data_IF_727256491642
#
_entry.id   IF_727256491642
#
_cell.length_a   1.000
_cell.length_b   1.000
_cell.length_c   1.000
_cell.angle_alpha   90.00
_cell.angle_beta   90.00
_cell.angle_gamma   90.00
#
_symmetry.space_group_name_H-M   'P 1'
#
loop_
_entity.id
_entity.type
_entity.pdbx_description
1 polymer ?
#
# COMPACT_ATOMS: atom_id res chain seq x y z
N UNK A 1 38.71 -66.60 50.42
CA UNK A 1 39.83 -65.26 49.78
C UNK A 1 39.94 -65.32 48.48
N UNK A 2 39.44 -64.83 47.39
CA UNK A 2 38.80 -63.20 46.90
C UNK A 2 38.48 -62.96 46.36
N UNK A 3 36.83 -63.19 45.99
CA UNK A 3 36.06 -62.12 44.74
C UNK A 3 36.94 -60.84 44.67
N UNK A 4 37.10 -60.94 43.22
CA UNK A 4 37.10 -59.83 42.51
C UNK A 4 36.45 -59.57 41.17
N UNK A 5 34.99 -58.93 41.29
CA UNK A 5 34.39 -58.64 40.10
C UNK A 5 35.12 -57.58 39.31
N UNK A 6 35.35 -58.10 37.90
CA UNK A 6 35.87 -56.94 36.57
C UNK A 6 34.91 -56.48 35.64
N UNK A 7 34.55 -55.54 36.04
CA UNK A 7 33.32 -54.42 35.04
C UNK A 7 33.28 -54.95 33.83
N UNK A 8 31.61 -55.27 33.43
CA UNK A 8 31.50 -54.69 31.96
C UNK A 8 31.28 -53.52 31.63
N UNK A 9 32.11 -53.17 30.05
CA UNK A 9 32.16 -51.59 29.76
C UNK A 9 30.78 -51.51 28.75
N UNK A 10 30.20 -50.72 29.98
CA UNK A 10 28.64 -50.03 29.78
C UNK A 10 29.28 -48.35 29.63
N UNK A 11 29.87 -47.95 28.66
CA UNK A 11 29.86 -46.93 27.71
C UNK A 11 28.37 -46.41 26.95
N UNK A 12 27.09 -46.74 27.22
CA UNK A 12 26.29 -45.55 26.53
C UNK A 12 25.80 -44.80 27.31
N UNK A 13 27.14 -43.58 26.43
CA UNK A 13 26.71 -42.12 26.93
C UNK A 13 25.81 -41.94 25.77
N UNK A 14 24.53 -42.38 25.82
CA UNK A 14 23.83 -41.12 25.19
C UNK A 14 22.87 -40.70 26.21
N UNK A 15 23.52 -39.63 26.85
CA UNK A 15 23.08 -38.28 27.12
C UNK A 15 23.17 -37.39 25.68
N UNK A 16 22.01 -37.61 24.89
CA UNK A 16 22.00 -36.93 23.80
C UNK A 16 20.77 -36.17 24.46
N UNK A 17 20.50 -35.40 24.79
CA UNK A 17 19.02 -34.52 25.18
C UNK A 17 18.69 -33.71 24.07
N UNK A 18 19.34 -34.22 23.04
CA UNK A 18 19.38 -32.90 21.75
C UNK A 18 18.53 -33.24 20.31
N UNK A 19 17.34 -34.24 20.31
CA UNK A 19 16.86 -33.92 19.32
C UNK A 19 15.30 -34.53 20.10
N UNK A 20 15.15 -33.27 20.82
CA UNK A 20 13.45 -33.13 21.30
C UNK A 20 12.84 -32.64 20.03
N UNK A 21 12.22 -33.77 19.07
CA UNK A 21 11.14 -33.99 18.44
C UNK A 21 9.77 -33.04 18.21
N UNK A 22 10.39 -31.48 18.88
CA UNK A 22 9.30 -30.53 19.08
C UNK A 22 8.75 -30.10 17.57
N UNK A 23 7.78 -31.37 17.26
CA UNK A 23 6.67 -30.90 15.62
C UNK A 23 5.97 -29.53 16.66
N UNK A 24 6.13 -28.71 15.70
CA UNK A 24 5.34 -27.27 16.39
C UNK A 24 4.17 -27.67 17.10
N UNK A 25 3.52 -27.32 18.11
CA UNK A 25 2.49 -27.36 18.60
C UNK A 25 1.29 -27.14 17.73
N UNK A 26 0.00 -27.74 17.34
CA UNK A 26 -0.95 -27.09 16.59
C UNK A 26 -1.13 -25.96 16.40
N UNK A 27 -1.29 -25.28 17.36
CA UNK A 27 -1.15 -23.23 17.20
C UNK A 27 0.36 -22.70 16.41
N UNK A 28 1.12 -23.37 16.78
CA UNK A 28 2.45 -23.09 15.88
C UNK A 28 2.18 -23.06 14.14
N UNK A 29 1.83 -24.99 13.97
CA UNK A 29 1.74 -24.58 12.67
C UNK A 29 0.69 -24.05 12.03
N UNK A 30 -0.26 -23.50 12.80
CA UNK A 30 -1.21 -22.83 12.13
C UNK A 30 -0.91 -21.20 12.01
N UNK A 31 0.20 -20.77 12.53
CA UNK A 31 0.59 -19.41 12.35
C UNK A 31 1.50 -19.49 11.09
N UNK A 32 2.59 -20.64 11.09
CA UNK A 32 3.69 -20.73 10.35
C UNK A 32 3.09 -20.71 9.00
N UNK A 33 1.29 -21.22 8.68
CA UNK A 33 1.09 -21.57 7.42
C UNK A 33 0.24 -20.35 7.55
N UNK A 34 -0.12 -19.71 8.36
CA UNK A 34 -1.16 -18.42 7.95
C UNK A 34 -0.02 -17.43 7.33
N UNK A 35 1.22 -17.55 7.88
CA UNK A 35 2.62 -16.40 7.35
C UNK A 35 2.92 -16.17 6.13
N UNK A 36 3.09 -17.83 6.07
CA UNK A 36 3.88 -18.37 4.38
C UNK A 36 2.94 -17.88 3.35
N UNK A 37 1.20 -17.30 3.69
CA UNK A 37 0.38 -17.77 2.79
C UNK A 37 0.08 -15.95 2.74
N UNK A 38 0.35 -15.09 3.38
CA UNK A 38 0.51 -13.63 3.52
C UNK A 38 1.22 -12.94 2.48
N UNK A 39 2.59 -13.63 2.66
CA UNK A 39 3.59 -12.87 2.16
C UNK A 39 3.42 -12.97 0.62
N UNK A 40 2.98 -13.79 -0.17
CA UNK A 40 2.69 -13.76 -1.85
C UNK A 40 1.78 -12.35 -1.55
N UNK A 41 0.80 -12.84 -1.10
CA UNK A 41 0.03 -11.68 -0.66
C UNK A 41 0.23 -10.06 -0.59
N UNK A 42 1.19 -9.88 0.31
CA UNK A 42 1.48 -8.79 0.23
C UNK A 42 2.16 -8.03 -0.84
N UNK A 43 3.32 -8.84 -1.18
CA UNK A 43 3.97 -8.20 -2.53
C UNK A 43 3.30 -8.36 -3.39
N UNK A 44 2.56 -9.21 -3.76
CA UNK A 44 1.60 -8.73 -4.83
C UNK A 44 0.44 -7.23 -5.20
N UNK A 45 0.40 -6.81 -4.01
CA UNK A 45 -0.60 -5.59 -3.16
C UNK A 45 0.68 -4.55 -3.90
N UNK A 46 1.81 -4.77 -2.94
CA UNK A 46 2.98 -3.47 -3.29
C UNK A 46 3.14 -3.80 -4.71
N UNK A 47 3.27 -4.17 -5.50
CA UNK A 47 3.43 -4.37 -6.67
C UNK A 47 2.27 -3.84 -7.86
N UNK A 48 1.08 -3.95 -7.45
CA UNK A 48 0.04 -3.46 -7.78
C UNK A 48 -0.07 -1.55 -7.69
N UNK A 49 0.11 -1.40 -6.70
CA UNK A 49 0.09 -0.07 -5.92
C UNK A 49 0.87 0.30 -7.13
N UNK A 50 2.35 0.10 -6.68
CA UNK A 50 3.28 0.96 -7.43
C UNK A 50 3.28 0.75 -8.74
N UNK A 51 3.28 -0.42 -9.46
CA UNK A 51 2.49 -0.29 -10.92
C UNK A 51 1.68 0.62 -11.06
N UNK A 52 0.08 1.03 -10.74
CA UNK A 52 -0.86 2.07 -11.16
C UNK A 52 0.04 3.35 -10.70
N UNK A 53 1.05 3.51 -8.96
CA UNK A 53 1.61 4.64 -9.23
C UNK A 53 2.28 5.16 -10.04
N UNK A 54 2.93 4.72 -10.87
CA UNK A 54 3.67 5.24 -11.67
C UNK A 54 2.97 5.31 -13.18
N UNK A 55 2.40 4.75 -13.53
CA UNK A 55 1.20 4.81 -14.36
C UNK A 55 0.41 6.45 -14.14
N UNK A 56 -0.18 6.22 -12.92
CA UNK A 56 -0.86 8.18 -12.99
C UNK A 56 0.15 8.80 -12.41
N UNK A 57 1.45 8.49 -12.22
CA UNK A 57 2.67 10.14 -11.95
C UNK A 57 2.93 10.40 -13.56
N UNK A 58 3.34 8.93 -14.54
CA UNK A 58 3.75 9.58 -15.68
C UNK A 58 2.52 10.14 -16.88
N UNK A 59 1.53 9.64 -16.58
CA UNK A 59 0.26 10.43 -17.11
C UNK A 59 0.25 11.80 -16.56
N UNK A 60 -0.02 12.12 -15.35
CA UNK A 60 -0.04 13.39 -14.95
C UNK A 60 1.26 14.34 -15.20
N UNK A 61 2.92 14.41 -15.32
CA UNK A 61 3.83 14.93 -15.98
C UNK A 61 3.26 15.24 -17.33
N UNK A 62 2.71 14.12 -18.13
CA UNK A 62 2.66 14.20 -19.77
C UNK A 62 1.36 14.98 -19.66
N UNK A 63 -0.23 15.34 -19.08
CA UNK A 63 -0.81 15.77 -19.46
C UNK A 63 -0.41 17.30 -18.78
N UNK A 64 0.05 17.50 -17.63
CA UNK A 64 0.24 19.14 -17.21
C UNK A 64 1.35 19.51 -18.49
N UNK A 65 2.40 18.76 -18.48
CA UNK A 65 3.25 19.57 -20.08
C UNK A 65 2.23 19.81 -21.28
N UNK A 66 1.07 18.74 -21.55
CA UNK A 66 0.64 19.15 -22.62
C UNK A 66 -0.39 20.43 -22.38
N UNK A 67 -0.73 20.60 -21.06
CA UNK A 67 -1.67 21.69 -20.76
C UNK A 67 -0.84 22.72 -20.64
N UNK A 68 0.35 22.90 -19.85
CA UNK A 68 1.03 24.40 -20.19
C UNK A 68 1.29 24.63 -21.76
N UNK A 69 1.61 23.47 -22.37
CA UNK A 69 2.09 24.16 -23.79
C UNK A 69 1.46 23.68 -25.41
N UNK A 70 0.75 22.99 -25.27
CA UNK A 70 -0.44 22.37 -25.95
C UNK A 70 -1.47 22.83 -25.93
N UNK A 71 -2.15 22.85 -24.24
CA UNK A 71 -4.18 22.62 -24.22
C UNK A 71 -4.01 23.99 -24.42
N UNK A 72 -3.08 25.52 -23.82
CA UNK A 72 -3.26 26.66 -23.53
C UNK A 72 -3.36 27.21 -24.75
N UNK A 73 -2.78 26.63 -26.10
CA UNK A 73 -3.20 26.93 -28.01
C UNK A 73 -4.13 26.49 -28.31
N UNK A 74 -5.00 26.25 -27.78
CA UNK A 74 -6.68 25.35 -28.13
C UNK A 74 -7.47 26.34 -27.18
N UNK A 75 -7.43 26.11 -25.77
CA UNK A 75 -8.28 26.82 -25.25
C UNK A 75 -8.10 28.43 -24.22
N UNK A 76 -8.64 28.92 -24.99
CA UNK A 76 -8.77 30.51 -24.16
C UNK A 76 -9.25 30.39 -23.01
N UNK A 77 -10.26 29.82 -22.77
CA UNK A 77 -10.93 30.27 -20.76
C UNK A 77 -9.51 29.72 -20.10
N UNK A 78 -9.65 30.91 -19.28
CA UNK A 78 -8.52 30.64 -17.86
C UNK A 78 -8.91 29.89 -17.12
N UNK A 79 -10.15 29.49 -16.76
CA UNK A 79 -10.68 28.82 -15.71
C UNK A 79 -10.66 27.34 -15.98
N UNK A 80 -11.10 26.91 -17.18
CA UNK A 80 -10.73 25.51 -17.71
C UNK A 80 -8.97 25.04 -17.72
N UNK A 81 -8.07 26.16 -18.29
CA UNK A 81 -6.92 25.88 -17.90
C UNK A 81 -6.45 25.80 -16.86
N UNK A 82 -7.07 26.06 -15.92
CA UNK A 82 -6.64 26.35 -13.95
C UNK A 82 -7.15 24.64 -14.06
N UNK A 83 -8.70 24.43 -14.23
CA UNK A 83 -9.02 22.64 -13.81
C UNK A 83 -8.44 21.83 -14.38
N UNK A 84 -7.78 21.61 -15.15
CA UNK A 84 -6.59 20.65 -15.96
C UNK A 84 -5.23 20.66 -15.16
N UNK A 85 -5.04 22.31 -14.99
CA UNK A 85 -3.43 22.05 -14.15
C UNK A 85 -4.02 21.69 -12.38
N UNK A 86 -5.01 21.77 -12.05
CA UNK A 86 -5.47 21.14 -10.74
C UNK A 86 -5.88 19.96 -10.74
N UNK A 87 -6.22 19.01 -11.87
CA UNK A 87 -6.24 17.84 -12.18
C UNK A 87 -4.73 17.41 -12.62
N UNK A 88 -3.78 17.43 -12.96
CA UNK A 88 -2.02 17.00 -13.05
C UNK A 88 -2.04 17.27 -12.41
N UNK A 89 -1.90 18.85 -10.92
CA UNK A 89 -1.76 18.48 -9.81
C UNK A 89 -2.22 17.36 -8.76
N UNK A 90 -3.38 17.44 -8.70
CA UNK A 90 -4.06 16.20 -7.72
C UNK A 90 -3.47 14.97 -8.04
N UNK A 91 -3.41 14.69 -9.44
CA UNK A 91 -3.31 13.26 -9.65
C UNK A 91 -1.28 13.25 -9.27
N UNK A 92 -0.63 13.81 -9.22
CA UNK A 92 0.75 13.55 -9.39
C UNK A 92 0.82 13.60 -8.02
N UNK A 93 0.54 14.18 -6.96
CA UNK A 93 0.35 14.34 -5.69
C UNK A 93 -0.17 13.28 -5.22
N UNK A 94 -0.98 12.61 -5.39
CA UNK A 94 -1.58 11.15 -5.22
C UNK A 94 -1.02 10.00 -5.71
N UNK A 95 -0.41 10.15 -6.81
CA UNK A 95 0.39 9.13 -7.47
C UNK A 95 1.71 9.30 -6.55
N UNK A 96 2.48 10.04 -5.85
CA UNK A 96 3.66 10.12 -4.73
C UNK A 96 3.17 9.21 -3.72
N UNK A 97 2.03 9.93 -3.47
CA UNK A 97 1.33 9.27 -1.83
C UNK A 97 1.12 7.72 -2.30
N UNK A 98 0.44 7.24 -3.04
CA UNK A 98 0.83 5.77 -3.52
C UNK A 98 1.22 5.38 -3.40
N UNK A 99 2.54 5.53 -4.37
CA UNK A 99 4.16 5.09 -4.08
C UNK A 99 4.69 4.47 -2.74
N UNK A 100 4.49 6.01 -1.81
CA UNK A 100 4.85 5.79 -0.32
C UNK A 100 4.34 4.78 0.46
N UNK A 101 2.94 4.61 -0.02
CA UNK A 101 2.04 4.00 0.58
C UNK A 101 2.60 2.47 0.11
N UNK A 102 2.44 2.28 -0.94
CA UNK A 102 3.30 0.71 -1.49
C UNK A 102 4.41 0.23 -1.13
N UNK A 103 5.53 1.65 -0.73
CA UNK A 103 6.26 0.88 0.03
C UNK A 103 6.71 0.78 1.59
N UNK A 104 5.63 0.81 2.01
CA UNK A 104 5.19 0.77 3.49
C UNK A 104 5.31 -0.99 3.54
N UNK A 105 6.44 -1.72 4.41
CA UNK A 105 6.21 -2.55 5.15
C UNK A 105 5.81 -2.66 6.79
N UNK A 106 4.77 -4.15 7.04
CA UNK A 106 3.70 -4.73 6.12
C UNK A 106 2.83 -3.74 6.09
N UNK A 107 2.17 -4.44 4.49
CA UNK A 107 1.32 -3.76 4.17
C UNK A 107 -0.77 -3.87 4.95
N UNK A 108 -0.79 -3.06 5.88
CA UNK A 108 -1.71 -3.10 6.93
C UNK A 108 -3.03 -2.68 6.11
N UNK A 109 -4.53 -3.07 6.57
CA UNK A 109 -5.50 -2.64 5.91
C UNK A 109 -5.51 -1.03 5.75
N UNK A 110 -5.23 -0.64 6.75
CA UNK A 110 -5.22 1.24 6.76
C UNK A 110 -4.50 1.64 5.32
N UNK A 111 -3.30 1.09 5.14
CA UNK A 111 -2.34 1.10 4.14
C UNK A 111 -3.01 0.72 2.52
N UNK A 112 -3.75 -0.19 2.38
CA UNK A 112 -4.19 -1.08 1.04
C UNK A 112 -5.99 0.10 1.07
N UNK A 113 -6.02 0.35 1.86
CA UNK A 113 -7.50 1.56 1.68
C UNK A 113 -6.92 2.83 1.30
N UNK A 114 -5.88 3.26 2.04
CA UNK A 114 -5.05 4.10 1.61
C UNK A 114 -4.87 4.41 -0.04
N UNK A 115 -4.29 3.44 -0.38
CA UNK A 115 -3.76 3.12 -1.88
C UNK A 115 -4.93 3.22 -2.65
N UNK A 116 -6.02 2.12 -2.30
CA UNK A 116 -7.13 2.30 -3.24
C UNK A 116 -8.02 3.32 -3.22
N UNK A 117 -8.07 4.23 -2.77
CA UNK A 117 -8.68 5.13 -2.31
C UNK A 117 -8.13 6.56 -3.43
N UNK A 118 -6.88 6.83 -3.09
CA UNK A 118 -5.99 7.51 -4.15
C UNK A 118 -6.35 7.46 -5.37
N UNK A 119 -6.24 5.61 -5.84
CA UNK A 119 -6.45 5.31 -7.03
C UNK A 119 -8.00 6.12 -7.39
N UNK A 120 -8.58 5.81 -6.50
CA UNK A 120 -9.99 6.16 -7.22
C UNK A 120 -10.15 7.63 -7.14
N UNK A 121 -9.74 8.26 -6.42
CA UNK A 121 -9.42 9.85 -6.34
C UNK A 121 -9.27 10.25 -7.43
N UNK A 122 -7.97 9.66 -8.14
CA UNK A 122 -7.33 10.16 -8.71
C UNK A 122 -7.80 10.24 -10.60
N UNK A 123 -8.60 9.22 -10.38
CA UNK A 123 -9.41 8.62 -11.54
C UNK A 123 -10.87 9.89 -11.57
N UNK A 124 -11.65 9.77 -10.41
CA UNK A 124 -13.20 9.82 -10.64
C UNK A 124 -12.55 11.76 -10.10
N UNK A 125 -11.55 12.28 -9.55
CA UNK A 125 -11.29 13.69 -9.62
C UNK A 125 -10.54 14.35 -10.74
N UNK A 126 -9.13 14.00 -10.99
CA UNK A 126 -8.16 14.45 -11.85
C UNK A 126 -9.14 14.04 -13.53
N UNK A 127 -9.83 12.67 -13.63
CA UNK A 127 -10.33 12.27 -14.82
C UNK A 127 -11.56 13.27 -15.07
N UNK A 128 -12.39 13.56 -14.14
CA UNK A 128 -13.49 14.58 -14.70
C UNK A 128 -12.96 15.93 -15.27
N UNK A 129 -12.01 16.28 -14.29
CA UNK A 129 -11.69 17.37 -14.33
C UNK A 129 -10.95 17.66 -15.67
N UNK A 130 -10.08 16.87 -16.40
CA UNK A 130 -9.63 16.24 -18.21
C UNK A 130 -10.60 16.22 -18.90
N UNK A 131 -11.77 15.45 -18.62
CA UNK A 131 -12.97 15.93 -19.60
C UNK A 131 -13.45 16.93 -19.14
N UNK A 132 -14.16 17.82 -18.52
CA UNK A 132 -14.91 18.31 -18.62
C UNK A 132 -13.98 20.04 -18.93
N UNK A 133 -12.37 20.14 -18.68
CA UNK A 133 -11.70 20.53 -19.50
C UNK A 133 -11.70 20.62 -20.95
N UNK A 134 -11.53 19.56 -21.71
CA UNK A 134 -11.69 19.09 -23.20
C UNK A 134 -13.16 19.18 -23.75
N UNK A 135 -14.23 19.07 -23.05
CA UNK A 135 -15.41 19.35 -23.86
C UNK A 135 -16.54 19.34 -22.51
N UNK A 136 -16.64 20.75 -21.89
CA UNK A 136 -17.69 20.73 -20.95
C UNK A 136 -19.26 20.54 -21.19
N UNK A 137 -19.69 20.87 -22.31
CA UNK A 137 -21.18 20.39 -22.76
C UNK A 137 -21.21 18.98 -22.85
N UNK A 138 -20.64 17.84 -23.68
CA UNK A 138 -20.56 16.40 -23.94
C UNK A 138 -20.22 16.15 -22.19
N UNK A 139 -19.36 16.44 -21.13
CA UNK A 139 -19.51 15.64 -19.64
C UNK A 139 -19.73 16.37 -18.61
N UNK A 140 -21.00 17.27 -19.24
CA UNK A 140 -21.57 17.89 -17.86
C UNK A 140 -21.64 17.17 -16.87
N UNK A 141 -22.31 16.48 -16.93
CA UNK A 141 -22.65 15.06 -15.96
C UNK A 141 -21.74 14.33 -15.19
N UNK A 142 -20.37 14.54 -15.53
CA UNK A 142 -19.08 13.89 -14.70
C UNK A 142 -18.68 15.12 -13.70
N UNK A 143 -19.43 16.56 -13.59
CA UNK A 143 -19.31 17.27 -12.55
C UNK A 143 -19.36 16.74 -11.01
N UNK A 144 -20.36 15.77 -10.76
CA UNK A 144 -20.98 15.37 -9.70
C UNK A 144 -19.89 14.49 -9.25
N UNK A 145 -18.86 13.75 -10.27
CA UNK A 145 -18.40 13.22 -9.91
C UNK A 145 -16.65 13.39 -9.30
N UNK A 146 -16.45 14.91 -9.97
CA UNK A 146 -15.60 15.60 -9.13
C UNK A 146 -15.13 15.38 -7.41
N UNK A 147 -16.48 16.14 -6.80
CA UNK A 147 -16.93 16.13 -5.38
C UNK A 147 -16.06 14.70 -4.85
N UNK A 148 -16.85 13.34 -5.62
CA UNK A 148 -16.70 12.05 -4.89
C UNK A 148 -15.71 11.59 -5.16
N UNK A 149 -14.28 11.73 -5.98
CA UNK A 149 -12.97 11.67 -5.83
C UNK A 149 -12.11 12.35 -4.93
N UNK A 150 -13.18 13.75 -4.54
CA UNK A 150 -11.96 14.60 -3.48
C UNK A 150 -12.20 14.01 -2.30
N UNK A 151 -13.61 13.60 -1.87
CA UNK A 151 -13.93 12.59 -0.73
C UNK A 151 -13.10 11.54 -0.64
N UNK A 152 -12.71 10.74 -1.85
CA UNK A 152 -12.12 9.64 -1.73
C UNK A 152 -10.54 9.98 -1.51
N UNK A 153 -9.80 11.24 -1.47
CA UNK A 153 -8.27 11.37 -1.44
C UNK A 153 -8.19 12.03 0.21
N UNK A 154 -9.57 12.33 0.74
CA UNK A 154 -9.64 13.12 1.77
C UNK A 154 -9.65 11.33 3.04
N UNK A 155 -10.41 10.53 2.62
CA UNK A 155 -10.40 9.18 3.45
C UNK A 155 -9.60 8.25 3.43
N UNK A 156 -8.93 8.29 1.90
CA UNK A 156 -7.37 7.76 2.06
C UNK A 156 -6.55 8.24 2.89
N UNK A 157 -6.19 9.87 3.07
CA UNK A 157 -5.10 10.49 3.91
C UNK A 157 -5.99 9.90 5.60
N UNK A 158 -6.96 10.43 5.59
CA UNK A 158 -7.95 9.82 7.22
C UNK A 158 -7.71 8.35 7.57
N UNK A 159 -7.28 7.55 6.41
CA UNK A 159 -7.48 5.60 6.57
C UNK A 159 -5.28 5.90 7.14
N UNK A 160 -4.50 6.91 6.66
CA UNK A 160 -3.19 6.54 7.05
C UNK A 160 -3.41 7.42 8.31
N UNK A 161 -3.96 8.37 8.66
CA UNK A 161 -3.88 8.95 10.07
C UNK A 161 -4.91 7.99 10.89
N UNK A 162 -5.22 7.51 10.76
CA UNK A 162 -6.13 6.14 11.59
C UNK A 162 -5.04 4.68 12.21
N UNK A 163 -4.55 4.53 10.62
CA UNK A 163 -3.57 3.52 10.91
C UNK A 163 -2.51 3.89 11.47
N UNK A 164 -1.86 4.87 11.53
CA UNK A 164 -0.49 5.36 12.23
C UNK A 164 -0.64 5.43 13.59
N UNK A 165 -1.96 5.93 14.27
CA UNK A 165 -2.31 5.62 15.73
C UNK A 165 -1.90 4.06 16.37
N UNK A 166 -2.31 3.04 15.49
CA UNK A 166 -1.81 1.74 16.32
C UNK A 166 -0.51 1.42 15.77
N UNK A 167 0.40 2.06 15.30
CA UNK A 167 1.76 1.68 15.51
C UNK A 167 2.43 2.32 16.69
N UNK A 168 1.81 3.43 16.85
CA UNK A 168 2.26 4.15 18.34
C UNK A 168 2.29 3.37 19.69
N UNK A 169 0.87 3.01 19.73
CA UNK A 169 0.40 2.17 20.91
C UNK A 169 1.21 1.15 21.67
N UNK A 170 2.14 0.47 20.13
CA UNK A 170 2.62 -0.41 20.45
C UNK A 170 3.95 -0.55 20.89
N UNK A 171 4.49 0.63 20.45
CA UNK A 171 5.84 1.30 21.04
C UNK A 171 5.81 1.65 22.94
N UNK A 172 4.90 2.02 22.75
CA UNK A 172 4.83 2.62 24.51
C UNK A 172 4.52 1.53 25.40
N UNK A 173 4.38 0.57 25.19
CA UNK A 173 3.66 -0.46 26.43
C UNK A 173 4.62 -1.75 26.07
N UNK A 174 5.82 -1.72 25.33
CA UNK A 174 6.46 -3.11 25.38
C UNK A 174 7.94 -2.09 26.15
N UNK A 175 7.88 -1.15 26.80
CA UNK A 175 9.14 -0.10 27.14
C UNK A 175 8.64 -0.18 28.75
N UNK A 176 8.29 -0.95 29.61
CA UNK A 176 7.86 -0.92 30.84
C UNK A 176 7.84 -2.20 31.32
#
# INVERSE_FOLDING_TARGET
MSSRDIEHPRTADESSPLLANTSPSQGQQHQLDRSSDEAPTQIRIMAILTTLAAVYGGTAVALGAFGAHGLKKRIADPARLQNWNTAAQYQLVHSVATLVVASLAPQTRATRWAGGLFIAGMTMFSGSLYLLTLDPQKYRSMGPVTPLGGLCFIAGWAALAVGSRGRLGLGTLGAR
#
